data_IF_790394292846
#
_entry.id   IF_790394292846
#
_cell.length_a   1.000
_cell.length_b   1.000
_cell.length_c   1.000
_cell.angle_alpha   90.00
_cell.angle_beta   90.00
_cell.angle_gamma   90.00
#
_symmetry.space_group_name_H-M   'P 1'
#
loop_
_entity.id
_entity.type
_entity.pdbx_description
1 polymer ?
#
# COMPACT_ATOMS: atom_id res chain seq x y z
N UNK A 1 4.76 13.85 -24.96
CA UNK A 1 3.39 13.56 -24.11
C UNK A 1 3.87 11.20 -23.81
N UNK A 2 4.44 10.98 -23.91
CA UNK A 2 5.03 9.89 -23.69
C UNK A 2 5.40 9.50 -22.44
N UNK A 3 6.26 10.05 -21.88
CA UNK A 3 6.88 10.32 -20.49
C UNK A 3 6.07 10.92 -19.40
N UNK A 4 5.34 11.55 -19.94
CA UNK A 4 4.17 12.36 -18.71
C UNK A 4 3.07 10.96 -18.24
N UNK A 5 3.13 10.22 -19.18
CA UNK A 5 1.71 9.48 -19.03
C UNK A 5 2.09 8.32 -18.81
N UNK A 6 3.33 8.09 -18.57
CA UNK A 6 4.05 6.57 -18.15
C UNK A 6 4.31 6.77 -16.64
N UNK A 7 4.93 7.80 -16.42
CA UNK A 7 4.74 8.54 -14.91
C UNK A 7 3.45 8.01 -14.41
N UNK A 8 2.30 8.86 -14.84
CA UNK A 8 1.72 8.91 -14.37
C UNK A 8 1.27 7.39 -13.91
N UNK A 9 1.23 6.29 -14.59
CA UNK A 9 0.75 5.52 -14.49
C UNK A 9 1.18 4.94 -13.45
N UNK A 10 3.19 4.65 -13.76
CA UNK A 10 3.27 4.39 -12.63
C UNK A 10 3.49 4.57 -11.31
N UNK A 11 3.47 5.98 -10.93
CA UNK A 11 2.92 6.44 -9.76
C UNK A 11 1.88 6.17 -9.16
N UNK A 12 0.86 5.87 -10.19
CA UNK A 12 -0.82 5.55 -9.62
C UNK A 12 -0.25 3.88 -9.34
N UNK A 13 0.15 3.25 -10.25
CA UNK A 13 0.42 1.34 -9.72
C UNK A 13 1.22 1.73 -8.12
N UNK A 14 2.51 2.19 -8.24
CA UNK A 14 3.11 2.48 -7.10
C UNK A 14 2.45 3.01 -5.71
N UNK A 15 1.78 3.93 -6.03
CA UNK A 15 0.52 4.53 -4.64
C UNK A 15 0.02 3.30 -4.39
N UNK A 16 -0.65 2.23 -5.66
CA UNK A 16 -1.80 1.48 -4.80
C UNK A 16 -1.12 0.37 -4.37
N UNK A 17 -0.10 -0.28 -4.85
CA UNK A 17 1.05 -1.72 -4.11
C UNK A 17 1.36 -0.96 -2.90
N UNK A 18 1.66 0.40 -2.57
CA UNK A 18 2.26 0.64 -1.35
C UNK A 18 1.01 0.44 -0.49
N UNK A 19 -0.15 1.55 -0.70
CA UNK A 19 -1.13 1.51 -0.02
C UNK A 19 -2.21 0.41 0.52
N UNK A 20 -2.36 -0.82 -0.76
CA UNK A 20 -2.73 -1.76 -0.19
C UNK A 20 -1.51 -2.63 0.68
N UNK A 21 -0.52 -2.74 0.43
CA UNK A 21 -0.03 -3.90 1.10
C UNK A 21 0.22 -3.21 2.28
N UNK A 22 0.44 -2.08 2.98
CA UNK A 22 0.26 -1.45 4.25
C UNK A 22 -0.93 -1.74 4.72
N UNK A 23 -1.75 -2.27 4.29
CA UNK A 23 -3.07 -2.10 5.44
C UNK A 23 -3.09 -4.15 5.89
N UNK A 24 -1.98 -4.27 5.19
CA UNK A 24 -2.22 -5.82 6.48
C UNK A 24 -0.32 -5.87 6.54
N UNK A 25 0.33 -5.45 6.10
CA UNK A 25 1.50 -4.75 6.96
C UNK A 25 1.72 -4.63 8.26
N UNK A 26 0.95 -3.30 8.60
CA UNK A 26 0.47 -2.81 9.61
C UNK A 26 -0.45 -3.79 10.74
N UNK A 27 -0.68 -4.58 10.05
CA UNK A 27 -1.20 -5.32 10.78
C UNK A 27 -0.77 -6.66 11.76
N UNK A 28 0.64 -6.90 10.76
CA UNK A 28 1.26 -7.70 11.01
C UNK A 28 2.11 -7.08 12.07
N UNK A 29 2.37 -5.45 12.15
CA UNK A 29 4.10 -5.01 12.63
C UNK A 29 3.04 -4.65 13.96
N UNK A 30 1.74 -4.46 13.67
CA UNK A 30 0.98 -3.96 15.29
C UNK A 30 1.04 -5.30 16.44
N UNK A 31 0.70 -6.39 15.27
CA UNK A 31 0.66 -7.62 16.48
C UNK A 31 2.34 -8.10 17.06
N UNK A 32 3.69 -7.40 16.14
CA UNK A 32 4.63 -7.67 16.62
C UNK A 32 5.50 -6.48 17.52
N UNK A 33 4.94 -5.06 17.28
CA UNK A 33 4.96 -4.18 18.25
C UNK A 33 4.39 -3.08 17.47
N UNK A 34 3.06 -2.98 18.50
CA UNK A 34 2.50 -1.88 18.23
C UNK A 34 2.81 -0.48 18.22
N UNK A 35 4.02 0.02 18.63
CA UNK A 35 4.73 1.12 19.16
C UNK A 35 5.00 1.43 17.23
N UNK A 36 5.64 0.34 16.59
CA UNK A 36 6.00 0.32 15.14
C UNK A 36 5.02 0.85 13.98
N UNK A 37 3.84 0.34 14.33
CA UNK A 37 2.30 0.58 13.41
C UNK A 37 2.48 1.78 13.17
N UNK A 38 2.00 2.57 13.76
CA UNK A 38 2.12 4.51 13.78
C UNK A 38 3.39 4.90 12.81
N UNK A 39 4.28 4.69 13.19
CA UNK A 39 5.65 5.10 12.39
C UNK A 39 5.60 4.50 11.24
N UNK A 40 5.17 3.73 10.73
CA UNK A 40 4.84 2.54 9.33
C UNK A 40 3.90 3.50 8.21
N UNK A 41 2.94 3.63 8.98
CA UNK A 41 1.87 4.25 8.29
C UNK A 41 1.81 5.75 7.66
N UNK A 42 2.51 6.61 8.74
CA UNK A 42 2.90 7.96 8.50
C UNK A 42 4.06 7.76 7.44
N UNK A 43 5.12 7.01 7.31
CA UNK A 43 6.07 6.68 5.99
C UNK A 43 5.17 6.41 5.29
N UNK A 44 4.34 5.68 5.19
CA UNK A 44 3.36 5.00 3.46
C UNK A 44 2.69 6.24 3.20
N UNK A 45 2.33 7.36 3.77
CA UNK A 45 1.83 8.24 3.66
C UNK A 45 2.65 9.39 3.60
N UNK A 46 3.72 9.67 3.48
CA UNK A 46 4.90 10.11 3.12
C UNK A 46 4.98 9.84 1.43
N UNK A 47 5.18 8.81 1.41
CA UNK A 47 5.73 7.79 0.21
C UNK A 47 4.35 8.24 -0.80
N UNK A 48 3.16 8.02 -0.22
CA UNK A 48 1.73 8.07 -0.99
C UNK A 48 1.36 9.22 -1.38
N UNK A 49 2.09 10.28 -0.87
CA UNK A 49 2.35 12.13 -0.77
C UNK A 49 2.96 12.54 -2.18
N UNK A 50 4.27 11.79 -1.96
CA UNK A 50 5.57 11.71 -3.04
C UNK A 50 4.90 11.29 -4.14
N UNK A 51 4.30 10.73 -4.37
CA UNK A 51 4.15 10.02 -5.42
C UNK A 51 2.51 10.72 -6.37
N UNK A 52 2.12 11.66 -5.64
CA UNK A 52 0.87 12.23 -5.86
C UNK A 52 1.54 13.57 -6.34
N UNK A 53 2.51 14.34 -6.02
CA UNK A 53 3.10 16.00 -6.48
C UNK A 53 3.40 15.55 -7.72
N UNK A 54 2.44 16.39 -8.32
CA UNK A 54 2.54 16.79 -9.58
C UNK A 54 2.71 18.23 -10.57
N UNK A 55 2.77 18.25 -11.71
CA UNK A 55 3.49 19.81 -12.55
C UNK A 55 1.91 20.21 -12.19
N UNK A 56 1.11 19.67 -12.70
CA UNK A 56 -0.83 20.43 -12.42
C UNK A 56 -1.32 19.43 -11.86
N UNK A 57 -2.47 20.07 -11.12
CA UNK A 57 -3.74 19.62 -10.20
C UNK A 57 -5.01 18.50 -10.98
N UNK A 58 -4.97 18.79 -12.50
CA UNK A 58 -5.16 17.47 -12.96
C UNK A 58 -4.51 16.56 -13.47
N UNK A 59 -3.16 16.11 -13.62
CA UNK A 59 -2.12 15.22 -13.27
C UNK A 59 -2.36 14.11 -12.11
N UNK A 60 -2.25 15.47 -11.20
CA UNK A 60 -2.72 14.99 -9.64
C UNK A 60 -3.90 13.91 -9.60
N UNK A 61 -5.13 14.40 -9.91
CA UNK A 61 -6.22 13.99 -9.60
C UNK A 61 -6.13 12.66 -10.46
N UNK A 62 -5.91 12.76 -12.03
CA UNK A 62 -5.34 11.50 -12.98
C UNK A 62 -4.69 10.29 -12.03
N UNK A 63 -3.64 10.51 -11.64
CA UNK A 63 -2.99 9.67 -10.89
C UNK A 63 -3.67 9.22 -9.52
N UNK A 64 -4.74 10.27 -9.21
CA UNK A 64 -5.43 9.08 -7.84
C UNK A 64 -6.77 8.47 -8.60
N UNK A 65 -6.86 9.14 -9.38
CA UNK A 65 -8.34 8.22 -10.27
C UNK A 65 -7.53 6.92 -11.24
N UNK A 66 -6.25 7.43 -11.02
CA UNK A 66 -5.76 5.64 -11.48
C UNK A 66 -5.59 4.84 -10.90
N UNK A 67 -5.16 5.77 -9.58
CA UNK A 67 -4.99 4.65 -8.67
C UNK A 67 -5.90 3.46 -8.20
N UNK A 68 -7.10 3.98 -8.24
CA UNK A 68 -8.25 2.94 -7.80
C UNK A 68 -8.55 1.77 -7.88
N UNK A 69 -8.28 2.02 -9.69
CA UNK A 69 -8.19 0.06 -10.53
C UNK A 69 -7.52 -0.71 -9.79
N UNK A 70 -5.83 0.29 -9.98
CA UNK A 70 -4.56 -0.57 -9.48
C UNK A 70 -5.34 -1.24 -8.13
N UNK A 71 -5.33 -0.59 -7.39
CA UNK A 71 -5.52 -0.78 -5.51
C UNK A 71 -6.57 -2.07 -5.52
N UNK A 72 -7.89 -1.57 -6.05
CA UNK A 72 -8.40 -3.11 -6.75
C UNK A 72 -7.54 -4.30 -6.72
N UNK A 73 -7.58 -4.05 -7.87
CA UNK A 73 -6.56 -5.34 -8.68
C UNK A 73 -6.01 -5.81 -7.43
N UNK A 74 -4.79 -4.89 -6.62
CA UNK A 74 -4.04 -5.48 -5.58
C UNK A 74 -4.83 -5.95 -4.59
N UNK A 75 -5.88 -5.51 -4.00
CA UNK A 75 -6.88 -5.89 -2.67
C UNK A 75 -7.32 -7.26 -3.23
N UNK A 76 -7.90 -7.50 -4.45
CA UNK A 76 -8.70 -8.61 -5.33
C UNK A 76 -7.01 -9.78 -5.18
N UNK A 77 -6.37 -9.05 -5.41
CA UNK A 77 -4.76 -10.17 -5.26
C UNK A 77 -4.88 -10.76 -3.68
N UNK A 78 -4.60 -10.06 -3.08
CA UNK A 78 -4.58 -10.48 -1.44
C UNK A 78 -5.84 -10.88 -0.44
N UNK A 79 -6.95 -10.71 -1.28
CA UNK A 79 -8.04 -11.70 -0.92
C UNK A 79 -8.30 -13.16 -1.63
N UNK A 80 -8.02 -13.13 -2.53
CA UNK A 80 -8.17 -14.58 -3.45
C UNK A 80 -7.01 -15.57 -2.87
N UNK A 81 -5.65 -14.76 -2.89
CA UNK A 81 -4.84 -15.78 -1.67
C UNK A 81 -4.80 -16.21 -0.22
N UNK A 82 -6.05 -14.95 0.07
CA UNK A 82 -5.60 -15.03 2.13
C UNK A 82 -4.70 -14.56 2.46
N UNK A 83 -4.21 -13.72 2.12
CA UNK A 83 -2.82 -13.41 2.39
C UNK A 83 -2.71 -13.04 3.52
N UNK A 84 -3.28 -12.10 4.38
CA UNK A 84 -3.09 -11.84 5.92
C UNK A 84 -3.14 -12.99 6.48
N UNK A 85 -4.30 -13.59 6.51
CA UNK A 85 -4.57 -14.48 7.29
C UNK A 85 -3.31 -16.19 7.56
N UNK A 86 -2.87 -16.09 5.99
CA UNK A 86 -1.70 -17.38 5.63
C UNK A 86 -0.64 -16.47 6.23
N UNK A 87 0.04 -15.18 6.17
CA UNK A 87 0.77 -14.13 7.12
C UNK A 87 0.51 -14.35 8.50
N UNK A 88 -0.42 -14.27 8.75
CA UNK A 88 -0.49 -13.91 10.75
C UNK A 88 -0.07 -15.81 11.28
N UNK A 89 -0.68 -16.84 10.30
CA UNK A 89 -0.38 -17.77 10.72
C UNK A 89 0.86 -18.36 10.61
N UNK A 90 1.86 -17.91 9.50
CA UNK A 90 3.01 -17.85 9.86
C UNK A 90 3.99 -17.25 10.80
N UNK A 91 3.52 -15.96 11.32
CA UNK A 91 3.84 -15.68 12.28
C UNK A 91 3.48 -16.05 13.86
N UNK A 92 2.49 -16.54 14.01
CA UNK A 92 1.64 -16.70 15.20
C UNK A 92 1.21 -18.57 14.88
N UNK A 93 1.85 -19.31 15.16
CA UNK A 93 1.66 -20.92 14.99
C UNK A 93 0.55 -21.02 15.65
N UNK A 94 -0.36 -22.04 14.95
CA UNK A 94 -2.13 -22.08 15.66
C UNK A 94 -2.60 -21.05 15.67
N UNK A 95 -2.52 -19.76 15.26
CA UNK A 95 -3.47 -18.39 14.75
C UNK A 95 -4.93 -18.92 14.45
N UNK A 96 -4.70 -19.54 13.24
CA UNK A 96 -6.54 -19.89 13.00
C UNK A 96 -6.51 -18.73 11.91
N UNK A 97 -8.26 -18.70 12.12
CA UNK A 97 -9.10 -17.58 11.42
C UNK A 97 -8.81 -15.88 12.06
N UNK A 98 -8.94 -15.23 11.08
CA UNK A 98 -9.15 -13.81 12.09
C UNK A 98 -10.30 -13.73 13.04
N UNK A 99 -10.42 -13.68 14.41
CA UNK A 99 -11.61 -13.24 15.12
C UNK A 99 -12.29 -11.93 14.42
N UNK A 100 -13.66 -11.66 15.21
CA UNK A 100 -14.39 -10.52 14.70
C UNK A 100 -13.42 -8.89 15.54
N UNK A 101 -12.62 -9.39 16.24
CA UNK A 101 -11.98 -8.27 17.39
C UNK A 101 -10.99 -8.08 15.98
N UNK A 102 -9.92 -9.02 15.81
CA UNK A 102 -8.94 -8.49 14.21
C UNK A 102 -9.73 -7.80 13.45
N UNK A 103 -10.85 -8.61 12.92
CA UNK A 103 -11.11 -7.75 11.39
C UNK A 103 -11.34 -6.00 12.01
N UNK A 104 -12.28 -5.97 13.57
CA UNK A 104 -12.27 -4.57 13.86
C UNK A 104 -11.27 -3.63 13.85
N UNK A 105 -10.27 -4.22 15.08
CA UNK A 105 -9.18 -3.63 14.53
C UNK A 105 -8.34 -2.92 13.05
N UNK A 106 -8.25 -4.72 12.39
CA UNK A 106 -7.70 -4.03 10.79
C UNK A 106 -8.79 -2.75 10.07
N UNK A 107 -10.20 -3.04 10.42
CA UNK A 107 -10.85 -1.66 10.16
C UNK A 107 -10.70 -0.27 10.48
N UNK A 108 -10.33 -0.29 11.69
CA UNK A 108 -9.70 0.75 12.09
C UNK A 108 -8.90 1.59 11.47
N UNK A 109 -7.31 0.51 11.38
CA UNK A 109 -6.05 0.90 10.50
C UNK A 109 -6.23 1.39 9.19
N UNK A 110 -7.52 0.93 8.44
CA UNK A 110 -7.48 1.33 7.23
C UNK A 110 -8.13 2.62 7.25
N UNK A 111 -9.34 2.99 8.62
CA UNK A 111 -9.65 4.01 8.58
C UNK A 111 -8.70 5.07 8.36
N UNK A 112 -7.48 4.58 9.47
CA UNK A 112 -6.51 5.95 9.54
C UNK A 112 -5.82 5.93 8.65
N UNK A 113 -5.39 5.00 7.83
CA UNK A 113 -4.51 4.87 6.92
C UNK A 113 -5.34 5.93 5.32
N UNK A 114 -6.55 5.65 5.63
CA UNK A 114 -6.80 6.24 4.27
C UNK A 114 -7.44 8.22 4.72
N UNK A 115 -6.80 8.17 6.15
CA UNK A 115 -7.30 9.55 6.33
C UNK A 115 -5.39 10.61 6.77
N UNK A 116 -4.69 9.83 6.11
CA UNK A 116 -2.73 9.88 6.11
C UNK A 116 -3.30 10.15 4.25
N UNK A 117 -3.82 9.09 4.16
CA UNK A 117 -3.29 8.96 2.34
C UNK A 117 -4.05 10.67 1.68
N UNK A 118 -5.56 11.26 2.62
CA UNK A 118 -6.03 12.16 2.16
C UNK A 118 -5.55 13.39 2.52
N UNK A 119 -4.84 13.16 3.76
CA UNK A 119 -4.12 14.53 3.60
C UNK A 119 -2.80 14.87 3.38
N UNK A 120 -2.25 13.80 2.96
CA UNK A 120 -1.22 13.92 1.78
C UNK A 120 -1.77 14.07 0.05
N UNK A 121 -3.07 13.71 -0.18
CA UNK A 121 -3.76 14.38 -1.34
C UNK A 121 -3.46 15.89 -0.78
N UNK A 122 -4.07 16.39 0.00
CA UNK A 122 -4.41 17.94 0.02
C UNK A 122 -2.63 18.20 0.32
N UNK A 123 -2.18 17.79 0.79
CA UNK A 123 -0.57 18.75 0.90
C UNK A 123 -0.24 18.43 -0.72
N UNK A 124 -0.51 17.57 -1.58
CA UNK A 124 0.30 17.54 -2.60
C UNK A 124 -0.58 18.55 -3.50
N UNK A 125 -1.35 18.97 -3.25
CA UNK A 125 -2.65 19.53 -4.13
C UNK A 125 -1.63 20.86 -4.11
N UNK A 126 -1.94 21.13 -2.42
CA UNK A 126 -1.16 22.53 -2.27
C UNK A 126 -0.20 23.01 -3.11
N UNK A 127 1.25 22.16 -2.67
CA UNK A 127 2.05 22.29 -3.63
C UNK A 127 2.32 22.07 -5.22
N UNK A 128 1.44 21.11 -5.66
CA UNK A 128 1.09 20.83 -7.09
C UNK A 128 1.41 22.56 -8.05
N UNK A 129 2.58 22.32 -8.75
CA UNK A 129 3.28 23.68 -9.40
C UNK A 129 3.90 23.24 -10.35
N UNK A 130 4.37 24.09 -11.45
CA UNK A 130 5.24 23.87 -12.38
C UNK A 130 6.88 23.92 -11.92
N UNK A 131 7.07 24.52 -11.16
CA UNK A 131 8.34 24.39 -10.50
C UNK A 131 9.13 23.22 -9.68
N UNK A 132 7.78 22.26 -9.75
CA UNK A 132 8.17 20.43 -9.73
C UNK A 132 9.18 19.84 -10.87
N UNK A 133 9.22 20.35 -11.41
CA UNK A 133 10.01 19.17 -12.91
C UNK A 133 10.99 18.63 -12.43
N UNK A 134 12.21 18.88 -11.98
CA UNK A 134 13.15 18.18 -11.66
C UNK A 134 12.65 17.04 -10.49
N UNK A 135 11.81 17.23 -9.71
CA UNK A 135 10.93 16.06 -8.50
C UNK A 135 10.55 15.05 -9.27
N UNK A 136 9.92 15.12 -10.33
CA UNK A 136 9.23 14.77 -10.92
C UNK A 136 9.82 12.77 -11.74
N UNK A 137 10.84 13.58 -12.63
CA UNK A 137 11.79 12.49 -12.44
C UNK A 137 12.44 12.00 -12.01
N UNK A 138 13.05 12.22 -10.96
CA UNK A 138 13.46 11.51 -9.48
C UNK A 138 12.76 10.49 -9.22
N UNK A 139 10.92 11.38 -9.04
CA UNK A 139 9.77 10.32 -8.08
C UNK A 139 9.11 9.21 -9.22
N UNK A 140 9.65 9.34 -10.78
CA UNK A 140 9.35 8.43 -11.52
C UNK A 140 10.38 7.15 -11.59
N UNK A 141 11.43 7.10 -11.12
CA UNK A 141 12.76 6.28 -11.15
C UNK A 141 12.81 5.79 -9.47
N UNK A 142 12.04 6.71 -8.72
CA UNK A 142 11.77 6.04 -7.16
C UNK A 142 10.38 5.01 -7.03
N UNK A 143 9.67 5.94 -8.00
CA UNK A 143 8.26 5.08 -7.87
C UNK A 143 8.44 3.55 -8.91
N UNK A 144 9.42 3.10 -9.53
CA UNK A 144 9.43 2.02 -9.89
C UNK A 144 10.29 1.05 -9.09
N UNK A 145 11.66 1.66 -8.51
CA UNK A 145 12.06 0.77 -7.80
C UNK A 145 11.35 0.19 -6.65
N UNK A 146 10.62 1.45 -6.08
CA UNK A 146 9.32 0.87 -4.73
C UNK A 146 8.42 -0.19 -5.36
N UNK A 147 7.70 0.26 -6.93
CA UNK A 147 7.22 -0.87 -7.02
C UNK A 147 7.63 -2.52 -7.17
N UNK A 148 8.86 -2.40 -7.87
CA UNK A 148 9.55 -3.64 -8.01
C UNK A 148 9.95 -4.27 -6.61
N UNK A 149 10.34 -3.43 -5.62
CA UNK A 149 10.78 -3.89 -4.13
C UNK A 149 9.36 -4.41 -3.44
N UNK A 150 8.34 -3.66 -3.94
CA UNK A 150 7.19 -4.43 -2.93
C UNK A 150 6.64 -5.50 -3.92
N UNK A 151 6.52 -5.93 -5.18
CA UNK A 151 6.51 -6.76 -6.13
C UNK A 151 6.96 -8.05 -5.44
N UNK A 152 8.48 -7.91 -5.02
CA UNK A 152 9.72 -8.86 -4.68
C UNK A 152 9.32 -9.19 -3.64
N UNK A 153 9.14 -8.14 -2.68
CA UNK A 153 8.79 -8.77 -1.20
C UNK A 153 7.67 -9.49 -0.83
N UNK A 154 6.33 -8.95 -1.82
CA UNK A 154 5.05 -9.84 -1.68
C UNK A 154 5.18 -11.30 -2.34
N UNK A 155 5.53 -11.30 -3.43
CA UNK A 155 5.81 -12.77 -3.80
C UNK A 155 6.79 -13.94 -3.04
N UNK A 156 8.00 -12.93 -2.58
CA UNK A 156 8.58 -13.76 -1.63
C UNK A 156 8.09 -14.16 -0.19
N UNK A 157 7.39 -13.23 0.04
CA UNK A 157 6.77 -13.75 1.49
C UNK A 157 5.63 -15.17 1.52
N UNK A 158 5.00 -14.87 -0.08
CA UNK A 158 3.76 -15.60 -0.51
C UNK A 158 4.91 -17.20 -0.50
N UNK A 159 5.77 -17.36 -1.05
CA UNK A 159 6.39 -18.33 -0.77
C UNK A 159 7.07 -19.23 0.10
N UNK A 160 6.84 -18.21 1.72
CA UNK A 160 7.09 -18.46 2.87
C UNK A 160 5.87 -19.14 3.67
N UNK A 161 4.81 -18.82 3.36
CA UNK A 161 3.60 -18.91 4.11
C UNK A 161 2.97 -19.84 3.90
N UNK A 162 2.64 -20.64 4.98
CA UNK A 162 1.93 -21.46 5.23
C UNK A 162 0.34 -22.07 4.27
N UNK A 163 -0.25 -22.74 3.10
CA UNK A 163 -0.99 -22.94 2.85
C UNK A 163 -1.94 -22.96 3.07
N UNK A 164 -2.89 -22.33 2.68
CA UNK A 164 -4.82 -21.82 3.04
C UNK A 164 -5.34 -22.99 3.83
N UNK A 165 -4.99 -24.46 3.22
CA UNK A 165 -5.80 -25.34 3.56
C UNK A 165 -5.01 -25.83 4.94
N UNK A 166 -3.94 -25.76 4.96
CA UNK A 166 -3.05 -26.34 6.25
C UNK A 166 -3.67 -25.07 7.70
N UNK A 167 -4.27 -23.76 7.21
CA UNK A 167 -4.49 -23.03 8.22
C UNK A 167 -5.70 -23.41 8.57
N UNK A 168 -6.77 -23.95 8.06
CA UNK A 168 -8.23 -24.22 8.04
C UNK A 168 -7.82 -25.80 8.88
N UNK A 169 -7.09 -26.18 9.21
CA UNK A 169 -7.09 -27.59 10.00
C UNK A 169 -6.56 -27.59 11.34
N UNK A 170 -6.24 -26.54 11.57
CA UNK A 170 -6.24 -26.18 12.99
C UNK A 170 -7.33 -25.83 14.23
N UNK A 171 -8.38 -26.74 13.69
CA UNK A 171 -9.54 -26.57 14.69
C UNK A 171 -9.73 -27.60 15.29
#
# INVERSE_FOLDING_TARGET
MKFKTINTIICSATMSVITVSAIFLAEIIGIANELFRLPYLLVVAVIYAAMLLSESKKQLLLKWVLSLPFSFFCFEYFWQTHYSIRALNWIIEGYGTQSAGGNFSGFIVLILLLVLCFAGMIFAYSKSSEKIKRYIKVQSLTGIWIFMLMIIVVAYLETQFPAYHDVLSYH
#
